data_IF_599603966878
#
_entry.id   IF_599603966878
#
_cell.length_a   1.000
_cell.length_b   1.000
_cell.length_c   1.000
_cell.angle_alpha   90.00
_cell.angle_beta   90.00
_cell.angle_gamma   90.00
#
_symmetry.space_group_name_H-M   'P 1'
#
loop_
_entity.id
_entity.type
_entity.pdbx_description
1 polymer ?
#
# COMPACT_ATOMS: atom_id res chain seq x y z
N UNK A 1 -23.55 3.94 2.35
CA UNK A 1 -22.58 2.79 1.26
C UNK A 1 -21.23 3.20 1.35
N UNK A 2 -20.95 2.38 3.18
CA UNK A 2 -19.44 2.50 4.12
C UNK A 2 -18.97 1.90 4.04
N UNK A 3 -19.59 0.50 3.80
CA UNK A 3 -19.23 -1.05 4.01
C UNK A 3 -19.27 -1.52 2.68
N UNK A 4 -19.59 -0.57 1.47
CA UNK A 4 -19.42 -1.40 0.62
C UNK A 4 -18.25 -1.36 -0.39
N UNK A 5 -17.52 -0.11 0.31
CA UNK A 5 -15.80 0.45 -0.22
C UNK A 5 -14.93 -0.35 0.53
N UNK A 6 -14.69 -0.69 1.40
CA UNK A 6 -14.10 -1.31 2.26
C UNK A 6 -14.30 -3.13 1.97
N UNK A 7 -15.45 -3.83 1.80
CA UNK A 7 -15.54 -4.48 1.54
C UNK A 7 -15.53 -4.71 -0.04
N UNK A 8 -15.47 -3.87 -0.82
CA UNK A 8 -14.77 -3.88 -2.59
C UNK A 8 -13.20 -4.15 -2.35
N UNK A 9 -12.69 -3.51 -1.78
CA UNK A 9 -11.08 -3.53 -1.59
C UNK A 9 -10.32 -4.71 -0.73
N UNK A 10 -11.13 -5.57 0.15
CA UNK A 10 -11.24 -6.40 0.74
C UNK A 10 -11.51 -7.63 0.21
N UNK A 11 -12.27 -7.71 -0.86
CA UNK A 11 -12.78 -8.60 -1.97
C UNK A 11 -11.73 -8.63 -3.22
N UNK A 12 -11.57 -7.60 -3.51
CA UNK A 12 -10.29 -7.52 -4.68
C UNK A 12 -9.24 -8.03 -4.16
N UNK A 13 -8.24 -8.05 -3.17
CA UNK A 13 -6.97 -8.47 -3.08
C UNK A 13 -7.16 -10.44 -2.56
N UNK A 14 -7.73 -10.87 -2.14
CA UNK A 14 -8.41 -12.28 -2.62
C UNK A 14 -8.45 -13.03 -3.73
N UNK A 15 -9.28 -12.54 -4.41
CA UNK A 15 -9.52 -12.45 -5.94
C UNK A 15 -8.75 -12.10 -6.89
N UNK A 16 -8.14 -10.94 -6.39
CA UNK A 16 -6.42 -10.53 -7.08
C UNK A 16 -5.52 -11.52 -6.68
N UNK A 17 -5.28 -11.78 -5.89
CA UNK A 17 -4.17 -12.56 -5.63
C UNK A 17 -4.65 -14.51 -6.29
N UNK A 18 -5.26 -14.51 -5.77
CA UNK A 18 -6.10 -15.55 -6.48
C UNK A 18 -6.93 -16.25 -8.32
N UNK A 19 -6.45 -14.49 -9.12
CA UNK A 19 -7.03 -14.79 -10.24
C UNK A 19 -6.32 -13.88 -11.36
N UNK A 20 -5.81 -12.76 -10.78
CA UNK A 20 -4.99 -11.49 -11.16
C UNK A 20 -3.94 -12.08 -10.70
N UNK A 21 -2.42 -12.60 -11.45
CA UNK A 21 -1.30 -12.64 -10.83
C UNK A 21 -0.75 -11.51 -10.41
N UNK A 22 0.06 -10.92 -9.61
CA UNK A 22 0.67 -10.20 -9.45
C UNK A 22 1.31 -9.27 -10.21
N UNK A 23 1.38 -9.38 -11.34
CA UNK A 23 1.80 -8.29 -12.89
C UNK A 23 0.15 -7.90 -12.90
N UNK A 24 -1.17 -8.10 -12.64
CA UNK A 24 -1.90 -7.40 -12.66
C UNK A 24 -2.28 -6.11 -11.59
N UNK A 25 -2.27 -6.80 -10.03
CA UNK A 25 -2.17 -5.97 -9.03
C UNK A 25 -1.49 -5.23 -9.48
N UNK A 26 0.45 -5.17 -9.96
CA UNK A 26 1.09 -4.13 -9.94
C UNK A 26 0.41 -3.31 -10.72
N UNK A 27 0.16 -3.53 -12.03
CA UNK A 27 -0.34 -2.78 -13.41
C UNK A 27 -1.43 -1.68 -12.63
N UNK A 28 -2.34 -2.24 -11.72
CA UNK A 28 -3.38 -1.20 -11.33
C UNK A 28 -2.66 -0.50 -10.27
N UNK A 29 -1.69 -1.03 -9.56
CA UNK A 29 -1.28 -0.19 -8.80
C UNK A 29 -0.27 0.83 -9.02
N UNK A 30 0.26 0.94 -9.64
CA UNK A 30 1.26 1.50 -11.13
C UNK A 30 -0.16 2.59 -11.52
N UNK A 31 -0.85 2.15 -12.50
CA UNK A 31 -2.29 3.12 -12.38
C UNK A 31 -2.79 4.01 -11.68
N UNK A 32 -2.63 3.69 -10.42
CA UNK A 32 -3.85 4.30 -9.73
C UNK A 32 -2.50 5.07 -8.55
N UNK A 33 -1.50 5.48 -8.76
CA UNK A 33 -0.28 5.93 -8.03
C UNK A 33 0.73 6.87 -9.05
N UNK A 34 1.56 7.82 -8.02
CA UNK A 34 2.38 8.52 -8.61
C UNK A 34 3.90 7.83 -8.31
N UNK A 35 4.67 8.21 -9.10
CA UNK A 35 6.08 8.12 -7.73
C UNK A 35 6.61 9.44 -7.80
N UNK A 36 7.01 9.52 -6.87
CA UNK A 36 7.86 11.00 -6.36
C UNK A 36 9.31 10.51 -5.59
N UNK A 37 10.17 11.96 -5.59
CA UNK A 37 11.14 12.28 -4.95
C UNK A 37 10.58 12.95 -3.65
N UNK A 38 10.76 12.15 -2.13
CA UNK A 38 10.10 13.25 -1.16
C UNK A 38 11.64 13.15 -0.31
N UNK A 39 12.38 13.97 0.18
CA UNK A 39 13.10 13.93 1.41
C UNK A 39 14.39 13.16 0.76
N UNK A 40 14.50 12.38 -0.23
CA UNK A 40 15.55 11.84 -0.70
C UNK A 40 15.04 10.61 -0.86
N UNK A 41 13.84 10.04 -0.51
CA UNK A 41 13.18 9.07 -0.91
C UNK A 41 12.24 8.61 -2.24
N UNK A 42 12.00 7.72 -2.59
CA UNK A 42 11.56 7.79 -3.68
C UNK A 42 9.93 6.82 -2.73
N UNK A 43 8.79 7.51 -3.51
CA UNK A 43 7.86 7.52 -2.46
C UNK A 43 6.76 7.23 -3.68
N UNK A 44 5.73 6.02 -3.43
CA UNK A 44 4.87 5.60 -4.09
C UNK A 44 3.54 6.41 -3.56
N UNK A 45 2.96 7.13 -4.06
CA UNK A 45 1.85 8.08 -3.37
C UNK A 45 0.63 7.99 -4.28
N UNK A 46 -0.66 7.56 -3.32
CA UNK A 46 -2.11 7.50 -4.29
C UNK A 46 -1.94 8.97 -5.05
N UNK A 47 -2.55 8.80 -6.51
CA UNK A 47 -2.57 9.69 -7.35
C UNK A 47 -3.73 11.03 -6.75
N UNK A 48 -4.69 10.35 -6.31
CA UNK A 48 -6.07 11.65 -6.00
C UNK A 48 -5.60 11.51 -4.44
N UNK A 49 -6.49 12.68 -3.66
CA UNK A 49 -7.07 12.58 -2.41
C UNK A 49 -8.16 11.58 -2.00
N UNK A 50 -7.79 10.62 -1.41
CA UNK A 50 -8.60 9.22 -0.94
C UNK A 50 -9.99 10.00 -0.06
N UNK A 51 -11.23 9.54 -0.02
CA UNK A 51 -12.40 10.00 0.63
C UNK A 51 -12.05 10.58 2.56
N UNK A 52 -11.27 9.71 2.75
CA UNK A 52 -10.92 9.41 3.82
C UNK A 52 -9.54 8.98 4.95
N UNK A 53 -9.38 9.06 5.82
CA UNK A 53 -8.43 8.91 6.49
C UNK A 53 -8.32 7.28 6.34
N UNK A 54 -9.50 6.54 6.39
CA UNK A 54 -9.45 4.95 6.88
C UNK A 54 -9.53 4.43 5.13
N UNK A 55 -9.63 5.05 4.39
CA UNK A 55 -9.05 4.59 2.26
C UNK A 55 -7.71 4.80 2.42
N UNK A 56 -7.19 6.01 3.23
CA UNK A 56 -5.95 6.20 2.87
C UNK A 56 -5.02 5.25 2.99
N UNK A 57 -5.26 4.43 4.76
CA UNK A 57 -4.53 3.65 5.75
C UNK A 57 -4.67 2.16 4.64
N UNK A 58 -6.31 1.86 3.94
CA UNK A 58 -6.46 0.97 3.33
C UNK A 58 -5.22 0.70 2.10
N UNK A 59 -5.22 1.79 1.28
CA UNK A 59 -4.00 2.00 0.24
C UNK A 59 -3.06 1.88 0.71
N UNK A 60 -2.30 2.58 2.09
CA UNK A 60 -1.05 1.83 2.37
C UNK A 60 -1.12 0.83 2.39
N UNK A 61 -1.85 0.23 3.03
CA UNK A 61 -1.76 -1.10 3.29
C UNK A 61 -1.82 -2.32 1.95
N UNK A 62 -2.73 -2.19 1.32
CA UNK A 62 -2.83 -2.91 -0.41
C UNK A 62 -0.98 -2.35 -1.05
N UNK A 63 -1.09 -1.30 -0.81
CA UNK A 63 0.74 -1.01 -1.73
C UNK A 63 1.31 -1.59 -1.08
N UNK A 64 1.63 -1.78 0.07
CA UNK A 64 2.52 -2.30 0.89
C UNK A 64 2.62 -4.15 0.94
N UNK A 65 1.33 -4.45 0.71
CA UNK A 65 1.45 -6.22 0.10
C UNK A 65 1.94 -6.25 -0.90
N UNK A 66 1.69 -5.57 -2.09
CA UNK A 66 1.94 -5.84 -3.28
C UNK A 66 3.51 -5.85 -3.11
N UNK A 67 3.73 -4.48 -2.66
CA UNK A 67 5.11 -4.47 -2.48
C UNK A 67 6.09 -5.65 -1.99
N UNK A 68 5.66 -6.13 -0.93
CA UNK A 68 6.14 -6.81 0.12
C UNK A 68 6.59 -8.71 -0.73
N UNK A 69 5.25 -8.69 -1.37
CA UNK A 69 5.41 -10.25 -2.25
C UNK A 69 6.45 -9.99 -3.47
N UNK A 70 6.73 -8.70 -3.85
CA UNK A 70 7.60 -8.49 -5.00
C UNK A 70 8.78 -8.41 -4.37
N UNK A 71 8.94 -7.26 -3.42
CA UNK A 71 9.93 -7.14 -2.95
C UNK A 71 11.40 -8.91 -2.11
N UNK A 72 10.22 -9.25 -1.61
CA UNK A 72 10.46 -10.74 -1.05
C UNK A 72 10.63 -11.88 -2.16
N UNK A 73 10.24 -11.71 -3.31
CA UNK A 73 10.36 -12.46 -4.10
C UNK A 73 8.95 -14.08 -3.54
N UNK A 74 8.25 -13.58 -2.91
CA UNK A 74 7.14 -14.85 -2.45
C UNK A 74 6.16 -14.87 -3.38
N UNK A 75 5.97 -14.04 -4.83
CA UNK A 75 5.65 -13.61 -6.23
C UNK A 75 6.71 -13.54 -6.98
N UNK A 76 6.52 -14.40 -8.32
CA UNK A 76 7.41 -13.44 -9.41
C UNK A 76 6.41 -12.20 -10.41
N UNK A 77 7.08 -11.48 -10.63
CA UNK A 77 6.88 -10.69 -11.49
C UNK A 77 7.28 -10.34 -12.47
N UNK A 78 7.12 -9.45 -14.08
CA UNK A 78 7.68 -9.34 -14.90
C UNK A 78 8.39 -7.86 -15.08
N UNK A 79 9.66 -7.88 -15.87
CA UNK A 79 10.10 -6.60 -15.66
C UNK A 79 9.85 -5.33 -15.96
N UNK A 80 8.06 -5.24 -16.65
CA UNK A 80 7.29 -4.42 -16.48
C UNK A 80 6.93 -3.67 -14.77
N UNK A 81 7.16 -4.54 -14.23
CA UNK A 81 7.34 -4.51 -12.43
C UNK A 81 8.27 -3.68 -12.35
N UNK A 82 9.56 -3.46 -12.72
CA UNK A 82 10.63 -3.62 -12.15
C UNK A 82 10.65 -2.10 -10.98
N UNK A 83 9.98 -1.22 -11.21
CA UNK A 83 9.28 0.18 -10.70
C UNK A 83 9.78 0.25 -9.23
N UNK A 84 9.42 -1.37 -8.32
CA UNK A 84 8.92 -1.88 -7.35
C UNK A 84 9.72 -1.60 -6.38
N UNK A 85 11.04 -2.48 -6.81
CA UNK A 85 12.47 -2.55 -6.51
C UNK A 85 12.93 -0.99 -6.43
N UNK A 86 12.45 -0.01 -6.63
CA UNK A 86 13.57 1.18 -6.41
C UNK A 86 11.88 2.01 -5.20
N UNK A 87 11.40 1.66 -4.71
CA UNK A 87 10.35 2.49 -4.05
C UNK A 87 10.23 2.42 -2.62
N UNK A 88 11.16 3.32 -2.20
CA UNK A 88 11.06 3.36 -0.47
C UNK A 88 10.55 3.58 0.45
N UNK A 89 9.31 4.31 0.10
CA UNK A 89 8.13 4.35 1.00
C UNK A 89 6.95 4.40 0.15
N UNK A 90 5.76 4.22 1.00
CA UNK A 90 4.87 4.44 0.22
C UNK A 90 3.50 4.89 1.12
N UNK A 91 3.29 6.17 0.77
CA UNK A 91 1.86 7.26 1.07
C UNK A 91 0.71 7.23 0.26
N UNK A 92 -0.57 8.02 1.40
CA UNK A 92 -1.18 8.52 0.48
C UNK A 92 -2.09 9.55 1.20
N UNK A 93 -2.71 10.45 0.71
CA UNK A 93 -3.26 11.85 1.34
C UNK A 93 -5.03 11.38 1.34
N UNK A 94 -5.15 12.23 2.14
CA UNK A 94 -6.94 12.41 2.66
C UNK A 94 -7.09 13.74 2.61
N UNK A 95 -8.28 14.39 2.33
CA UNK A 95 -8.96 15.42 2.78
C UNK A 95 -9.51 15.51 3.65
N UNK A 96 -9.78 16.47 4.72
CA UNK A 96 -10.91 17.05 5.78
C UNK A 96 -11.36 18.54 5.16
N UNK A 97 -12.53 18.78 6.06
CA UNK A 97 -13.21 20.17 5.75
C UNK A 97 -11.71 21.21 5.93
N UNK A 98 -11.06 20.73 6.80
CA UNK A 98 -9.91 22.00 7.27
C UNK A 98 -8.56 21.66 6.73
N UNK A 99 -8.28 20.72 6.71
CA UNK A 99 -6.96 20.10 6.55
C UNK A 99 -6.54 19.15 5.65
N UNK A 100 -5.54 19.21 4.69
CA UNK A 100 -4.83 17.93 4.21
C UNK A 100 -3.63 17.17 4.92
N UNK A 101 -3.58 15.86 4.75
CA UNK A 101 -3.24 14.76 5.71
C UNK A 101 -2.76 13.54 4.75
N UNK A 102 -1.53 13.22 4.55
CA UNK A 102 -0.61 12.52 4.20
C UNK A 102 -0.37 11.28 5.60
N UNK A 103 -0.41 9.86 4.59
CA UNK A 103 0.05 8.84 5.73
C UNK A 103 1.17 8.53 4.77
N UNK A 104 2.35 7.75 5.78
CA UNK A 104 3.09 7.65 4.76
C UNK A 104 3.84 6.65 5.96
N UNK A 105 5.15 5.43 5.32
CA UNK A 105 5.21 4.34 6.07
C UNK A 105 6.44 3.57 4.96
N UNK A 106 7.79 3.61 5.50
CA UNK A 106 8.68 3.17 5.01
C UNK A 106 8.86 1.71 4.53
N UNK A 107 8.78 1.43 3.12
CA UNK A 107 9.28 -0.36 2.44
C UNK A 107 10.07 -1.00 3.64
N UNK A 108 10.79 -0.67 3.88
CA UNK A 108 11.98 -1.20 5.12
C UNK A 108 11.38 -1.64 6.20
N UNK A 109 10.66 -0.65 6.98
CA UNK A 109 9.63 -1.27 8.40
C UNK A 109 8.55 -2.39 7.55
N UNK A 110 8.34 -1.75 6.92
CA UNK A 110 6.98 -3.16 6.67
C UNK A 110 7.65 -4.77 6.12
N UNK A 111 9.11 -4.62 5.64
CA UNK A 111 9.92 -5.66 5.21
C UNK A 111 10.61 -6.21 7.07
N UNK A 112 10.76 -5.90 7.83
CA UNK A 112 11.39 -5.75 9.06
C UNK A 112 10.27 -6.88 9.73
N UNK A 113 8.87 -6.03 9.89
CA UNK A 113 7.92 -6.57 10.17
C UNK A 113 7.19 -7.95 9.53
N UNK A 114 7.33 -8.33 8.62
CA UNK A 114 6.43 -9.00 7.70
C UNK A 114 7.08 -9.85 7.04
N UNK A 115 8.42 -9.86 6.81
CA UNK A 115 9.49 -10.76 6.22
C UNK A 115 9.60 -11.56 6.59
N UNK A 116 8.11 -12.46 6.82
CA UNK A 116 8.47 -14.10 7.52
C UNK A 116 7.76 -15.35 6.86
N UNK A 117 8.14 -16.34 6.91
CA UNK A 117 7.40 -17.56 6.30
C UNK A 117 5.93 -17.73 6.97
N UNK A 118 5.69 -17.35 7.91
CA UNK A 118 4.76 -17.29 8.55
C UNK A 118 3.45 -16.20 8.08
N UNK A 119 3.75 -15.07 7.63
CA UNK A 119 3.41 -13.88 6.65
C UNK A 119 2.79 -14.41 5.24
N UNK A 120 4.21 -14.86 4.72
CA UNK A 120 3.87 -15.74 3.52
C UNK A 120 3.16 -16.53 3.02
N UNK A 121 2.83 -17.18 3.85
CA UNK A 121 1.62 -18.88 4.12
C UNK A 121 0.48 -17.97 4.46
N UNK A 122 0.50 -16.63 5.08
CA UNK A 122 -0.32 -16.33 5.24
C UNK A 122 -1.77 -16.16 4.20
N UNK A 123 -3.03 -16.16 4.73
CA UNK A 123 -4.59 -15.10 3.81
C UNK A 123 -3.82 -13.63 2.97
N UNK A 124 -3.67 -13.52 1.61
CA UNK A 124 -3.42 -12.22 1.42
C UNK A 124 -4.48 -11.21 2.08
N UNK A 125 -5.81 -11.36 2.60
CA UNK A 125 -6.50 -10.46 3.23
C UNK A 125 -6.47 -10.44 4.75
N UNK A 126 -5.72 -11.43 4.85
CA UNK A 126 -5.73 -11.27 6.43
C UNK A 126 -4.46 -10.76 6.80
N UNK A 127 -3.09 -11.02 6.15
CA UNK A 127 -1.78 -9.88 5.59
C UNK A 127 -2.14 -8.66 5.76
N UNK A 128 -2.90 -8.40 4.98
CA UNK A 128 -3.35 -7.14 4.40
C UNK A 128 -4.27 -6.28 5.85
N UNK A 129 -5.23 -6.86 6.15
CA UNK A 129 -5.62 -6.37 8.08
C UNK A 129 -4.50 -6.29 8.87
N UNK A 130 -3.44 -7.37 8.66
CA UNK A 130 -2.14 -6.89 9.82
C UNK A 130 -1.92 -5.85 9.70
N UNK A 131 -1.08 -5.70 8.23
CA UNK A 131 -0.42 -4.38 7.87
C UNK A 131 -1.17 -3.38 8.36
N UNK A 132 -2.35 -3.18 7.66
CA UNK A 132 -3.63 -2.05 7.75
C UNK A 132 -3.21 -1.87 9.41
N UNK A 133 -3.36 -2.60 10.47
CA UNK A 133 -3.35 -2.54 11.69
C UNK A 133 -1.89 -1.87 12.55
N UNK A 134 -1.08 -2.51 11.74
CA UNK A 134 0.70 -1.66 12.34
C UNK A 134 0.30 -0.11 11.32
N UNK A 135 0.11 0.23 10.47
CA UNK A 135 0.32 1.42 9.84
C UNK A 135 -0.70 2.59 10.59
N UNK A 136 -1.83 1.90 11.38
CA UNK A 136 -2.80 2.79 11.70
C UNK A 136 -2.32 3.33 13.19
N UNK A 137 -1.21 2.12 13.65
CA UNK A 137 -0.67 2.58 15.09
C UNK A 137 0.59 3.39 14.41
N UNK A 138 1.28 2.88 13.37
CA UNK A 138 2.77 3.41 13.37
C UNK A 138 3.11 3.79 12.50
N UNK A 139 1.98 4.29 11.71
CA UNK A 139 2.53 4.80 10.07
C UNK A 139 2.55 6.48 10.48
N UNK A 140 3.65 7.14 10.11
CA UNK A 140 3.93 8.23 10.14
C UNK A 140 2.48 9.83 9.43
N UNK A 141 1.89 9.96 10.37
CA UNK A 141 0.38 10.73 9.89
C UNK A 141 1.16 12.57 9.99
N UNK A 142 1.44 13.30 8.78
CA UNK A 142 1.44 14.57 9.02
C UNK A 142 0.40 15.27 8.05
N UNK A 143 0.04 16.90 8.84
CA UNK A 143 -0.25 17.56 7.62
C UNK A 143 0.67 17.55 6.11
N UNK A 144 -0.45 17.61 5.16
CA UNK A 144 0.71 17.72 4.01
C UNK A 144 1.31 18.84 3.72
N UNK A 145 0.98 20.41 4.45
CA UNK A 145 1.78 20.99 3.95
C UNK A 145 3.16 21.28 4.75
N UNK A 146 3.04 20.14 5.80
CA UNK A 146 4.40 19.84 6.35
C UNK A 146 5.18 18.63 5.61
N UNK A 147 4.82 18.24 4.94
CA UNK A 147 5.21 16.57 4.03
C UNK A 147 6.03 17.20 2.74
#
# INVERSE_FOLDING_TARGET
MKKLVLILILVIIGVALLAENLNGALSELRSDSDIIDHEGDTVLVGKDFLDSESSAYGYVAWASVLVLYAREGWETYSSANSWVSGIDSIAAAWSTEYQDFVVEIPVSEIRSNFDDSDYRDMDPNELMDEIQDYINYYGDVSPLSMW
#
